data_IF_161047538375
#
_entry.id   IF_161047538375
#
_cell.length_a   1.000
_cell.length_b   1.000
_cell.length_c   1.000
_cell.angle_alpha   90.00
_cell.angle_beta   90.00
_cell.angle_gamma   90.00
#
_symmetry.space_group_name_H-M   'P 1'
#
loop_
_entity.id
_entity.type
_entity.pdbx_description
1 polymer ?
#
# COMPACT_ATOMS: atom_id res chain seq x y z
N UNK A 1 13.44 21.34 -6.68
CA UNK A 1 11.90 21.70 -7.62
C UNK A 1 12.10 20.83 -8.80
N UNK A 2 11.64 19.55 -8.65
CA UNK A 2 11.96 18.49 -9.68
C UNK A 2 9.95 18.28 -10.64
N UNK A 3 10.71 17.73 -11.43
CA UNK A 3 8.83 17.18 -12.43
C UNK A 3 8.54 15.75 -12.19
N UNK A 4 7.38 15.41 -11.32
CA UNK A 4 6.87 14.32 -10.76
C UNK A 4 5.96 13.75 -11.85
N UNK A 5 6.01 12.56 -12.06
CA UNK A 5 4.11 11.73 -12.29
C UNK A 5 4.20 10.95 -11.58
N UNK A 6 2.66 11.22 -10.96
CA UNK A 6 2.27 10.10 -10.38
C UNK A 6 1.19 8.88 -10.67
N UNK A 7 1.17 8.40 -11.17
CA UNK A 7 0.48 6.96 -11.53
C UNK A 7 -0.34 6.67 -10.04
N UNK A 8 -1.64 6.10 -10.10
CA UNK A 8 -2.81 6.55 -9.29
C UNK A 8 -2.93 7.18 -8.49
N UNK A 9 -2.98 8.50 -8.82
CA UNK A 9 -3.21 9.85 -8.08
C UNK A 9 -4.15 9.97 -7.31
N UNK A 10 -5.35 9.99 -8.08
CA UNK A 10 -6.80 10.02 -7.43
C UNK A 10 -7.07 8.74 -6.32
N UNK A 11 -6.76 8.01 -6.24
CA UNK A 11 -6.52 6.90 -4.92
C UNK A 11 -6.54 7.28 -3.61
N UNK A 12 -6.77 6.87 -2.67
CA UNK A 12 -6.48 7.32 -1.00
C UNK A 12 -5.21 7.96 -1.06
N UNK A 13 -3.95 6.96 -1.06
CA UNK A 13 -2.74 7.35 -1.36
C UNK A 13 -2.86 8.80 -2.35
N UNK A 14 -2.91 9.33 -3.30
CA UNK A 14 -2.46 10.07 -4.21
C UNK A 14 -3.39 11.13 -3.70
N UNK A 15 -4.27 11.65 -3.07
CA UNK A 15 -5.08 12.56 -2.45
C UNK A 15 -4.59 13.15 -1.39
N UNK A 16 -3.38 12.18 -0.46
CA UNK A 16 -2.57 12.72 0.91
C UNK A 16 -1.51 13.14 0.08
N UNK A 17 -0.89 12.33 -1.35
CA UNK A 17 0.67 12.66 -1.83
C UNK A 17 0.35 13.99 -3.03
N UNK A 18 -0.66 13.80 -3.33
CA UNK A 18 -0.31 15.25 -4.72
C UNK A 18 -0.25 16.59 -4.14
N UNK A 19 -0.51 17.07 -2.61
CA UNK A 19 -0.87 18.25 -2.21
C UNK A 19 0.50 18.38 -1.58
N UNK A 20 1.42 17.48 -0.49
CA UNK A 20 2.24 17.19 -0.30
C UNK A 20 3.74 17.27 -1.15
N UNK A 21 3.77 16.93 -2.50
CA UNK A 21 4.56 16.67 -3.41
C UNK A 21 4.80 18.75 -3.97
N UNK A 22 3.50 18.95 -4.05
CA UNK A 22 2.99 20.29 -4.95
C UNK A 22 3.94 21.53 -3.32
N UNK A 23 3.31 21.58 -1.99
CA UNK A 23 4.11 21.96 -0.77
C UNK A 23 5.47 22.12 -0.98
N UNK A 24 6.23 21.04 -1.25
CA UNK A 24 7.64 20.66 -0.85
C UNK A 24 7.96 21.50 -2.74
N UNK A 25 7.40 21.94 -3.29
CA UNK A 25 7.63 22.91 -4.04
C UNK A 25 8.25 22.00 -5.69
N UNK A 26 7.44 20.75 -5.79
CA UNK A 26 7.91 20.18 -7.07
C UNK A 26 6.35 20.25 -8.23
N UNK A 27 6.73 20.37 -9.79
CA UNK A 27 5.79 20.47 -10.32
C UNK A 27 5.30 18.80 -11.12
N UNK A 28 4.03 18.76 -10.25
CA UNK A 28 3.41 17.69 -10.31
C UNK A 28 2.27 16.87 -11.31
N UNK A 29 2.21 16.50 -11.93
CA UNK A 29 1.85 15.55 -13.19
C UNK A 29 0.75 14.35 -12.27
N UNK A 30 -0.08 14.30 -12.54
CA UNK A 30 -1.01 13.46 -12.60
C UNK A 30 -1.67 12.37 -13.12
N UNK A 31 -1.23 11.02 -13.31
CA UNK A 31 -1.97 10.50 -14.33
C UNK A 31 -3.47 9.81 -14.17
N UNK A 32 -4.07 10.18 -14.29
CA UNK A 32 -5.40 9.84 -14.76
C UNK A 32 -6.74 9.42 -16.24
N UNK A 33 -7.49 8.59 -15.21
CA UNK A 33 -7.78 7.99 -16.65
C UNK A 33 -9.72 8.63 -17.14
N UNK A 34 -9.27 9.19 -17.28
CA UNK A 34 -10.55 10.15 -17.74
C UNK A 34 -10.94 11.68 -17.27
N UNK A 35 -11.48 12.05 -17.77
CA UNK A 35 -12.06 13.75 -17.77
C UNK A 35 -12.71 14.08 -16.21
N UNK A 36 -13.33 13.53 -15.72
CA UNK A 36 -13.74 13.18 -14.14
C UNK A 36 -13.09 13.30 -13.39
N UNK A 37 -11.81 12.76 -13.85
CA UNK A 37 -10.70 12.63 -12.50
C UNK A 37 -9.54 13.99 -12.96
N UNK A 38 -9.72 14.31 -13.39
CA UNK A 38 -8.68 15.82 -13.85
C UNK A 38 -8.98 16.88 -13.07
N UNK A 39 -10.18 16.69 -12.85
CA UNK A 39 -10.48 18.33 -12.29
C UNK A 39 -10.32 18.05 -10.60
N UNK A 40 -10.35 16.99 -10.28
CA UNK A 40 -10.04 16.29 -9.11
C UNK A 40 -8.20 16.28 -8.46
N UNK A 41 -7.82 15.85 -9.26
CA UNK A 41 -6.36 16.36 -9.34
C UNK A 41 -5.84 17.26 -9.70
N UNK A 42 -6.88 18.57 -10.54
CA UNK A 42 -6.04 19.80 -10.39
C UNK A 42 -6.00 20.42 -9.03
N UNK A 43 -7.84 20.36 -8.27
CA UNK A 43 -7.89 20.48 -7.11
C UNK A 43 -6.60 20.29 -5.98
N UNK A 44 -6.04 18.81 -6.51
CA UNK A 44 -4.65 19.00 -5.66
C UNK A 44 -3.38 19.22 -6.18
N UNK A 45 -3.56 20.56 -6.85
CA UNK A 45 -2.18 20.84 -7.05
C UNK A 45 -1.68 20.65 -8.33
N UNK A 46 -1.97 19.21 -8.86
CA UNK A 46 -1.36 19.12 -9.87
C UNK A 46 -1.71 18.89 -10.95
N UNK A 47 -0.71 18.79 -12.34
CA UNK A 47 -1.33 19.14 -13.22
C UNK A 47 -1.79 17.38 -14.23
N UNK A 48 -2.99 17.29 -14.79
CA UNK A 48 -3.74 16.40 -14.91
C UNK A 48 -3.20 15.71 -16.51
N UNK A 49 -2.80 14.51 -16.58
CA UNK A 49 -1.97 13.41 -17.78
C UNK A 49 -3.09 12.45 -18.01
N UNK A 50 -3.73 12.57 -19.61
CA UNK A 50 -5.05 11.44 -19.19
C UNK A 50 -4.28 9.96 -19.93
N UNK A 51 -4.52 9.05 -19.03
CA UNK A 51 -3.67 7.50 -19.71
C UNK A 51 -4.54 6.49 -18.75
N UNK A 52 -4.70 5.66 -19.44
CA UNK A 52 -4.74 4.16 -19.01
C UNK A 52 -3.40 3.34 -18.61
N UNK A 53 -3.42 3.03 -17.57
CA UNK A 53 -1.63 2.18 -17.11
C UNK A 53 -1.80 0.98 -17.86
N UNK A 54 -3.05 0.51 -18.05
CA UNK A 54 -2.74 -0.59 -18.72
C UNK A 54 -2.71 -0.74 -20.71
N UNK A 55 -3.03 0.66 -21.17
CA UNK A 55 -2.37 0.79 -22.48
C UNK A 55 -1.04 1.50 -22.61
N UNK A 56 -0.30 0.75 -23.32
CA UNK A 56 1.35 1.21 -23.28
C UNK A 56 1.04 2.46 -23.86
N UNK A 57 0.22 2.42 -24.89
CA UNK A 57 0.81 3.67 -25.98
C UNK A 57 0.78 5.09 -24.97
N UNK A 58 -0.66 4.96 -24.26
CA UNK A 58 -1.08 6.11 -23.51
C UNK A 58 -0.03 6.50 -22.50
N UNK A 59 0.06 5.35 -22.15
CA UNK A 59 1.34 5.45 -20.63
C UNK A 59 2.54 6.28 -21.16
N UNK A 60 2.98 5.99 -22.91
CA UNK A 60 4.52 6.49 -23.22
C UNK A 60 3.76 7.71 -23.59
N UNK A 61 3.13 7.92 -24.01
CA UNK A 61 2.44 9.58 -24.03
C UNK A 61 2.19 10.29 -23.49
N UNK A 62 2.22 9.99 -21.73
CA UNK A 62 1.88 10.58 -20.49
C UNK A 62 3.11 10.67 -20.25
N UNK A 63 3.81 9.90 -20.03
CA UNK A 63 5.39 10.34 -19.88
C UNK A 63 6.27 10.98 -20.90
N UNK A 64 5.83 11.31 -21.87
CA UNK A 64 6.61 12.26 -22.50
C UNK A 64 5.90 13.84 -22.48
N UNK A 65 4.72 13.79 -22.61
CA UNK A 65 3.78 14.92 -22.06
C UNK A 65 4.48 15.72 -20.45
N UNK A 66 4.48 14.61 -19.52
CA UNK A 66 5.49 15.15 -18.01
C UNK A 66 6.55 15.48 -18.06
N UNK A 67 7.46 14.47 -18.84
CA UNK A 67 8.85 14.89 -19.18
C UNK A 67 9.27 14.74 -17.62
N UNK A 68 9.01 13.31 -16.86
CA UNK A 68 9.48 13.34 -15.15
C UNK A 68 10.75 12.93 -15.13
N UNK A 69 11.70 13.28 -14.17
CA UNK A 69 12.67 13.21 -13.66
C UNK A 69 12.23 12.02 -12.36
N UNK A 70 11.34 12.09 -11.61
CA UNK A 70 10.21 11.03 -10.75
C UNK A 70 9.55 10.54 -11.58
N UNK A 71 8.84 8.99 -11.31
CA UNK A 71 7.74 8.66 -11.44
C UNK A 71 7.51 7.97 -10.18
N UNK A 72 6.15 8.09 -9.86
CA UNK A 72 6.05 7.46 -8.65
C UNK A 72 4.19 6.66 -8.65
N UNK A 73 4.65 5.41 -8.94
CA UNK A 73 3.90 4.17 -9.23
C UNK A 73 3.24 4.08 -7.97
N UNK A 74 1.67 4.38 -7.73
CA UNK A 74 0.78 4.18 -6.33
C UNK A 74 -0.29 3.33 -7.52
N UNK A 75 -0.35 2.78 -8.32
CA UNK A 75 -1.59 1.67 -9.09
C UNK A 75 -2.17 0.80 -8.38
N UNK A 76 -3.40 1.38 -8.15
CA UNK A 76 -4.18 -0.31 -7.20
C UNK A 76 -5.51 0.35 -7.54
N UNK A 77 -6.21 -0.89 -7.34
CA UNK A 77 -7.28 -0.90 -8.04
C UNK A 77 -8.31 -2.02 -6.82
N UNK A 78 -8.07 -1.74 -5.67
CA UNK A 78 -8.30 -2.28 -4.07
C UNK A 78 -9.64 -1.48 -3.48
N UNK A 79 -10.51 -2.32 -3.71
CA UNK A 79 -12.44 -2.07 -3.20
C UNK A 79 -12.17 -2.55 -2.07
N UNK A 80 -13.46 -3.45 -1.88
CA UNK A 80 -14.10 -4.46 -0.82
C UNK A 80 -13.11 -5.76 -1.17
N UNK A 81 -12.48 -5.73 0.05
CA UNK A 81 -11.71 -7.16 -0.07
C UNK A 81 -12.78 -8.93 0.77
N UNK A 82 -13.22 -9.42 -0.36
CA UNK A 82 -13.58 -10.88 0.19
C UNK A 82 -12.48 -11.69 0.10
N UNK A 83 -12.38 -12.19 1.76
CA UNK A 83 -11.29 -13.40 1.54
C UNK A 83 -11.38 -14.74 1.47
N UNK A 84 -13.11 -14.90 1.16
CA UNK A 84 -13.28 -16.05 0.27
C UNK A 84 -13.12 -16.06 -1.30
N UNK A 85 -13.26 -15.00 -1.58
CA UNK A 85 -12.52 -14.59 -3.14
C UNK A 85 -11.29 -13.72 -3.56
N UNK A 86 -10.44 -14.02 -2.53
CA UNK A 86 -9.15 -12.97 -2.59
C UNK A 86 -8.61 -13.28 -3.79
N UNK A 87 -8.28 -13.75 -4.43
CA UNK A 87 -7.84 -13.74 -5.98
C UNK A 87 -8.59 -12.78 -6.84
N UNK A 88 -9.40 -13.21 -6.74
CA UNK A 88 -10.76 -12.11 -7.41
C UNK A 88 -10.45 -10.62 -7.05
N UNK A 89 -10.31 -10.18 -5.65
CA UNK A 89 -10.57 -9.30 -5.06
C UNK A 89 -9.32 -8.37 -5.16
N UNK A 90 -8.05 -9.06 -5.86
CA UNK A 90 -6.78 -8.69 -5.92
C UNK A 90 -6.39 -8.33 -7.71
N UNK A 91 -7.55 -9.23 -8.21
CA UNK A 91 -6.84 -9.41 -10.03
C UNK A 91 -6.75 -8.27 -10.64
N UNK A 92 -7.43 -7.16 -10.45
CA UNK A 92 -7.47 -5.91 -11.51
C UNK A 92 -6.03 -5.39 -10.75
N UNK A 93 -5.89 -5.04 -9.64
CA UNK A 93 -4.70 -4.88 -9.04
C UNK A 93 -3.60 -5.57 -8.94
N UNK A 94 -3.65 -7.01 -9.06
CA UNK A 94 -2.60 -7.43 -9.44
C UNK A 94 -1.53 -7.35 -11.01
N UNK A 95 -2.84 -7.05 -12.27
CA UNK A 95 -2.68 -6.58 -13.35
C UNK A 95 -1.92 -5.42 -13.19
N UNK A 96 -2.45 -4.33 -12.82
CA UNK A 96 -1.38 -3.19 -12.15
C UNK A 96 0.02 -3.24 -12.10
N UNK A 97 0.30 -3.97 -11.11
CA UNK A 97 1.43 -4.15 -10.63
C UNK A 97 2.68 -5.45 -11.67
N UNK A 98 1.95 -5.54 -12.44
CA UNK A 98 2.45 -6.96 -13.24
C UNK A 98 2.60 -5.12 -14.58
N UNK A 99 1.67 -5.80 -15.80
CA UNK A 99 1.33 -4.78 -16.69
C UNK A 99 1.88 -3.60 -16.59
N UNK A 100 0.79 -2.62 -15.81
CA UNK A 100 0.98 -1.28 -15.44
C UNK A 100 2.38 -0.33 -15.19
N UNK A 101 3.13 -1.47 -14.09
CA UNK A 101 4.58 -1.31 -13.85
C UNK A 101 5.09 -1.60 -15.16
N UNK A 102 5.58 -2.58 -16.04
CA UNK A 102 6.17 -2.86 -16.94
C UNK A 102 5.49 -1.62 -17.89
N UNK A 103 4.61 -1.09 -18.38
CA UNK A 103 3.95 -0.07 -19.06
C UNK A 103 4.81 1.18 -18.65
N UNK A 104 5.09 1.66 -17.48
CA UNK A 104 5.22 2.87 -16.64
C UNK A 104 7.09 2.78 -16.76
N UNK A 105 7.89 1.83 -16.81
CA UNK A 105 8.87 1.18 -16.61
C UNK A 105 9.38 1.44 -17.93
N UNK A 106 8.84 0.71 -19.13
CA UNK A 106 8.68 0.96 -20.33
C UNK A 106 9.17 2.25 -21.15
N UNK A 107 7.96 2.80 -20.90
CA UNK A 107 8.02 4.78 -21.05
C UNK A 107 8.75 5.06 -20.25
N UNK A 108 9.38 4.81 -19.21
CA UNK A 108 10.05 6.20 -18.43
C UNK A 108 11.67 5.67 -19.00
N UNK A 109 12.09 4.25 -19.38
CA UNK A 109 13.51 4.44 -19.98
C UNK A 109 13.53 4.93 -21.57
N UNK A 110 12.30 4.86 -22.14
CA UNK A 110 12.26 5.77 -23.59
C UNK A 110 11.87 7.05 -23.50
N UNK A 111 11.91 7.51 -22.38
CA UNK A 111 12.37 8.89 -22.60
C UNK A 111 13.35 9.69 -22.03
N UNK A 112 14.13 8.79 -20.82
CA UNK A 112 15.85 8.75 -21.12
C UNK A 112 15.87 10.00 -20.12
N UNK A 113 15.03 10.54 -19.24
CA UNK A 113 14.60 11.58 -17.76
C UNK A 113 14.89 11.16 -16.45
N UNK A 114 14.16 9.89 -16.68
CA UNK A 114 13.91 9.55 -15.12
C UNK A 114 15.15 8.65 -14.26
N UNK A 115 15.28 9.59 -13.21
CA UNK A 115 16.42 9.54 -12.04
C UNK A 115 16.00 8.58 -11.08
N UNK A 116 14.76 8.42 -10.53
CA UNK A 116 14.24 7.72 -9.50
C UNK A 116 12.79 7.19 -9.99
N UNK A 117 12.51 6.08 -10.07
CA UNK A 117 11.27 4.93 -9.98
C UNK A 117 10.86 4.43 -8.75
N UNK A 118 9.76 5.27 -7.74
CA UNK A 118 9.33 4.44 -6.76
C UNK A 118 7.61 3.91 -6.65
N UNK A 119 7.90 3.00 -6.30
CA UNK A 119 6.72 1.81 -6.67
C UNK A 119 6.20 1.71 -5.23
N UNK A 120 4.82 1.70 -5.39
CA UNK A 120 3.89 1.04 -4.47
C UNK A 120 3.71 -0.52 -4.07
N UNK A 121 4.08 -1.00 -3.35
CA UNK A 121 4.46 -2.70 -2.39
C UNK A 121 3.68 -2.72 -1.49
N UNK A 122 3.55 -3.76 -0.96
CA UNK A 122 2.96 -4.59 0.40
C UNK A 122 3.31 -4.97 1.25
N UNK A 123 3.73 -4.47 2.56
CA UNK A 123 4.25 -5.29 3.77
C UNK A 123 3.51 -5.86 4.58
N UNK A 124 2.24 -5.54 4.61
CA UNK A 124 1.08 -6.35 5.56
C UNK A 124 0.47 -7.37 5.05
N UNK A 125 1.11 -8.28 3.79
CA UNK A 125 0.40 -9.47 4.12
C UNK A 125 1.39 -10.26 3.39
N UNK A 126 2.75 -9.97 3.05
CA UNK A 126 3.52 -10.58 1.91
C UNK A 126 4.89 -11.48 2.43
N UNK A 127 5.09 -11.08 3.63
CA UNK A 127 6.25 -11.86 4.10
C UNK A 127 6.51 -13.31 4.40
N UNK A 128 7.29 -14.01 4.55
CA UNK A 128 7.60 -14.99 4.60
C UNK A 128 7.05 -15.66 6.31
N UNK A 129 5.92 -16.30 6.69
CA UNK A 129 5.05 -17.19 7.59
C UNK A 129 6.25 -17.77 8.54
N UNK A 130 7.35 -17.89 8.49
CA UNK A 130 8.38 -18.40 8.87
C UNK A 130 8.97 -17.56 10.35
N UNK A 131 9.53 -17.98 11.37
CA UNK A 131 10.91 -17.22 11.31
C UNK A 131 9.84 -16.40 12.26
N UNK A 132 10.95 -15.31 13.07
CA UNK A 132 10.20 -14.39 13.74
C UNK A 132 8.79 -13.40 13.66
N UNK A 133 8.31 -13.18 14.46
CA UNK A 133 7.01 -12.27 14.58
C UNK A 133 7.09 -11.00 13.67
N UNK A 134 7.90 -10.41 13.58
CA UNK A 134 8.35 -9.17 13.02
C UNK A 134 9.71 -8.97 11.73
N UNK A 135 9.69 -8.90 11.01
CA UNK A 135 10.07 -9.09 9.53
C UNK A 135 11.09 -7.55 9.12
N UNK A 136 12.23 -7.02 8.83
CA UNK A 136 12.89 -6.53 7.59
C UNK A 136 13.22 -6.78 6.01
N UNK A 137 13.65 -5.93 5.66
CA UNK A 137 13.41 -5.61 4.17
C UNK A 137 14.41 -7.00 3.56
N UNK A 138 15.14 -7.87 4.31
CA UNK A 138 16.05 -8.63 3.93
C UNK A 138 14.96 -10.26 4.25
N UNK A 139 14.32 -9.84 5.15
CA UNK A 139 13.34 -11.22 4.93
C UNK A 139 12.57 -11.61 3.46
N UNK A 140 12.61 -12.66 2.98
CA UNK A 140 11.46 -13.12 1.71
C UNK A 140 10.45 -13.05 1.58
N UNK A 141 9.79 -12.30 0.47
CA UNK A 141 8.56 -12.80 0.25
C UNK A 141 8.20 -14.31 0.64
N UNK A 142 6.52 -14.51 1.43
CA UNK A 142 6.18 -15.96 1.27
C UNK A 142 6.55 -16.95 0.14
N UNK A 143 7.61 -17.96 0.19
CA UNK A 143 8.00 -18.54 -1.21
C UNK A 143 6.45 -19.70 -1.18
N UNK A 144 5.97 -20.01 -0.17
CA UNK A 144 5.02 -20.99 -0.18
C UNK A 144 3.18 -20.70 0.02
N UNK A 145 2.83 -19.55 -0.40
CA UNK A 145 1.82 -18.69 -0.29
C UNK A 145 0.70 -19.99 -0.33
N UNK A 146 -0.66 -19.23 0.60
CA UNK A 146 -1.88 -20.46 0.05
C UNK A 146 -2.60 -19.96 -1.03
N UNK A 147 -3.08 -21.13 -1.72
CA UNK A 147 -3.07 -20.65 -3.20
C UNK A 147 -3.98 -19.51 -3.64
N UNK A 148 -5.01 -18.82 -2.38
CA UNK A 148 -5.92 -17.58 -2.72
C UNK A 148 -5.13 -16.27 -2.79
N UNK A 149 -3.67 -16.35 -2.20
CA UNK A 149 -2.66 -15.54 -2.27
C UNK A 149 -1.71 -15.59 -3.13
N UNK A 150 -1.64 -16.80 -4.01
CA UNK A 150 -0.52 -16.84 -4.68
C UNK A 150 -0.13 -15.83 -5.89
N UNK A 151 -1.29 -15.63 -6.43
CA UNK A 151 -1.24 -14.48 -7.48
C UNK A 151 -0.86 -13.12 -7.04
N UNK A 152 -1.43 -12.41 -6.19
CA UNK A 152 -1.56 -11.34 -5.38
C UNK A 152 0.17 -11.53 -5.19
N UNK A 153 0.58 -12.45 -4.22
CA UNK A 153 2.85 -12.55 -3.93
C UNK A 153 3.12 -12.13 -4.95
N UNK A 154 3.06 -13.12 -6.20
CA UNK A 154 3.73 -13.04 -7.62
C UNK A 154 3.32 -11.91 -8.38
N UNK A 155 2.69 -10.92 -8.18
CA UNK A 155 2.56 -9.67 -9.00
C UNK A 155 3.15 -8.89 -8.07
N UNK A 156 3.68 -9.09 -6.60
CA UNK A 156 4.11 -7.83 -6.11
C UNK A 156 5.71 -8.42 -6.08
N UNK A 157 6.12 -9.89 -6.01
CA UNK A 157 7.46 -10.24 -6.21
C UNK A 157 7.93 -9.70 -7.87
N UNK A 158 6.71 -9.45 -8.55
CA UNK A 158 7.01 -9.35 -10.21
C UNK A 158 7.56 -7.71 -10.69
N UNK A 159 6.52 -6.90 -9.55
CA UNK A 159 6.66 -5.10 -9.62
C UNK A 159 8.33 -5.12 -8.64
N UNK A 160 8.22 -5.53 -7.71
CA UNK A 160 9.53 -5.47 -7.22
C UNK A 160 10.83 -5.99 -7.83
N UNK A 161 10.91 -6.88 -8.23
CA UNK A 161 12.02 -7.42 -9.09
C UNK A 161 11.91 -6.46 -10.56
N UNK A 162 10.89 -6.30 -11.08
CA UNK A 162 10.92 -5.28 -12.09
C UNK A 162 11.53 -3.60 -12.19
N UNK A 163 11.23 -3.52 -10.76
CA UNK A 163 11.61 -2.00 -10.07
C UNK A 163 13.42 -2.26 -10.18
N UNK A 164 13.57 -3.09 -9.22
CA UNK A 164 14.89 -3.15 -8.55
C UNK A 164 16.05 -3.39 -9.68
N UNK A 165 15.29 -4.50 -10.47
CA UNK A 165 16.41 -4.48 -11.89
C UNK A 165 16.42 -3.20 -12.64
N UNK A 166 16.30 -2.41 -12.75
CA UNK A 166 15.88 -0.84 -13.52
C UNK A 166 17.35 -0.23 -13.45
N UNK A 167 18.03 -0.72 -14.01
CA UNK A 167 19.67 -0.39 -13.69
C UNK A 167 19.67 0.93 -14.39
N UNK A 168 18.93 1.58 -14.82
CA UNK A 168 19.10 2.90 -15.76
C UNK A 168 18.15 3.96 -14.87
N UNK A 169 17.54 3.35 -13.53
CA UNK A 169 16.83 4.52 -12.73
C UNK A 169 17.14 4.01 -11.40
N UNK A 170 17.01 4.83 -10.49
CA UNK A 170 16.90 4.12 -9.31
C UNK A 170 15.74 3.96 -8.79
N UNK A 171 15.36 2.71 -8.51
CA UNK A 171 14.38 1.93 -8.27
C UNK A 171 14.12 1.76 -6.47
N UNK A 172 13.21 2.21 -6.31
CA UNK A 172 12.68 2.19 -4.83
C UNK A 172 11.50 1.60 -4.71
N UNK A 173 11.10 0.70 -3.60
CA UNK A 173 10.14 -0.36 -3.78
C UNK A 173 9.71 0.29 -1.98
N UNK A 174 8.61 0.71 -2.14
CA UNK A 174 7.82 1.23 -0.69
C UNK A 174 6.80 0.54 -0.14
N UNK A 175 7.11 -1.00 0.69
CA UNK A 175 6.37 -1.89 1.43
C UNK A 175 5.30 -1.23 2.55
N UNK A 176 4.38 -0.48 2.03
CA UNK A 176 3.13 -0.16 3.00
C UNK A 176 2.41 -1.07 4.05
N UNK A 177 2.21 -0.62 5.16
CA UNK A 177 1.44 -1.43 6.10
C UNK A 177 -0.16 -1.69 5.49
N UNK A 178 -0.86 -1.97 6.82
CA UNK A 178 -2.88 -1.50 6.57
C UNK A 178 -2.51 0.08 6.91
N UNK A 179 -3.25 0.20 5.69
CA UNK A 179 -3.37 1.65 5.84
C UNK A 179 -4.75 1.95 6.78
N UNK A 180 -4.72 2.57 7.43
CA UNK A 180 -5.57 3.77 8.26
C UNK A 180 -5.92 5.60 8.23
N UNK A 181 -7.07 5.73 8.57
CA UNK A 181 -6.88 7.62 8.21
C UNK A 181 -8.23 7.45 7.36
N UNK A 182 -8.28 8.90 6.60
CA UNK A 182 -9.05 8.90 5.82
C UNK A 182 -9.03 8.22 4.80
N UNK A 183 -9.90 7.98 4.08
CA UNK A 183 -10.34 7.38 2.64
C UNK A 183 -9.62 6.22 2.26
N UNK A 184 -9.05 5.55 3.91
CA UNK A 184 -8.74 4.30 3.52
C UNK A 184 -10.35 3.21 4.49
N UNK A 185 -9.84 1.94 3.92
CA UNK A 185 -11.11 1.06 4.60
C UNK A 185 -11.38 0.60 6.18
N UNK A 186 -10.14 1.24 6.75
CA UNK A 186 -10.39 1.27 8.26
C UNK A 186 -10.39 2.86 8.44
N UNK A 187 -11.21 3.88 7.77
CA UNK A 187 -11.34 5.11 7.74
C UNK A 187 -12.82 5.35 9.00
N UNK A 188 -13.18 6.33 9.51
CA UNK A 188 -14.33 6.54 10.47
C UNK A 188 -15.38 6.36 9.18
N UNK A 189 -16.16 5.36 10.20
CA UNK A 189 -17.58 5.23 9.17
C UNK A 189 -17.32 4.22 7.79
N UNK A 190 -16.21 3.86 7.55
CA UNK A 190 -16.04 2.55 6.85
C UNK A 190 -16.51 1.27 7.11
N UNK A 191 -16.95 0.26 5.98
CA UNK A 191 -17.43 -1.16 6.49
C UNK A 191 -17.07 -2.13 7.59
N UNK A 192 -15.63 -1.80 7.53
CA UNK A 192 -14.88 -2.67 7.98
C UNK A 192 -15.08 -2.36 9.62
N UNK A 193 -15.00 -1.08 9.89
CA UNK A 193 -15.38 -0.51 10.82
C UNK A 193 -17.02 -0.87 11.93
N UNK A 194 -17.42 -0.70 10.93
CA UNK A 194 -18.67 -1.10 11.10
C UNK A 194 -19.11 -2.92 11.14
N UNK A 195 -18.20 -3.26 10.58
CA UNK A 195 -18.26 -5.31 10.88
C UNK A 195 -18.01 -5.22 12.45
N UNK A 196 -16.49 -4.39 12.90
CA UNK A 196 -16.10 -4.84 14.12
C UNK A 196 -16.80 -4.22 15.22
N UNK A 197 -17.85 -2.71 14.83
CA UNK A 197 -19.12 -2.68 15.77
C UNK A 197 -20.00 -3.40 15.90
N UNK A 198 -20.28 -4.46 14.64
CA UNK A 198 -21.42 -5.34 14.91
C UNK A 198 -20.86 -6.74 15.37
N UNK A 199 -19.65 -6.97 15.69
CA UNK A 199 -18.89 -8.12 15.88
C UNK A 199 -18.85 -8.98 15.06
N UNK A 200 -19.26 -8.72 13.30
CA UNK A 200 -18.89 -9.51 12.38
C UNK A 200 -17.29 -9.74 12.12
N UNK A 201 -16.75 -9.36 12.44
CA UNK A 201 -14.98 -9.02 12.50
C UNK A 201 -14.23 -10.50 14.03
N UNK A 202 -14.61 -11.34 13.72
CA UNK A 202 -14.47 -12.23 14.53
C UNK A 202 -12.26 -12.54 15.29
N UNK A 203 -11.84 -12.16 16.21
CA UNK A 203 -10.67 -13.15 16.37
C UNK A 203 -10.57 -14.54 15.75
N UNK A 204 -9.88 -15.22 15.26
CA UNK A 204 -9.75 -16.98 14.31
C UNK A 204 -8.87 -17.33 15.43
N UNK A 205 -9.02 -18.57 15.26
CA UNK A 205 -7.88 -19.16 16.42
C UNK A 205 -7.46 -18.50 17.65
N UNK A 206 -6.06 -18.32 17.86
CA UNK A 206 -5.15 -18.12 17.87
C UNK A 206 -5.18 -16.11 18.27
N UNK A 207 -4.98 -15.93 17.02
CA UNK A 207 -5.45 -14.71 16.59
C UNK A 207 -3.77 -13.53 16.45
N UNK A 208 -2.71 -14.77 16.55
CA UNK A 208 -1.32 -14.91 16.17
C UNK A 208 -0.53 -14.18 14.87
N UNK A 209 -1.36 -13.79 14.02
CA UNK A 209 -1.13 -13.06 12.90
C UNK A 209 -0.74 -11.69 13.56
N UNK A 210 0.88 -10.83 13.23
CA UNK A 210 0.84 -9.90 13.68
C UNK A 210 0.81 -8.97 12.35
N UNK A 211 0.09 -7.88 12.68
CA UNK A 211 -0.09 -6.92 11.52
C UNK A 211 0.51 -5.58 11.85
N UNK A 212 1.04 -5.15 10.28
CA UNK A 212 1.68 -3.61 10.61
C UNK A 212 1.04 -3.01 9.72
N UNK A 213 0.69 -1.66 10.91
CA UNK A 213 -0.24 -0.22 10.16
C UNK A 213 0.73 0.17 9.65
N UNK A 214 0.22 1.43 8.88
CA UNK A 214 0.38 2.84 8.46
C UNK A 214 -0.42 3.84 8.37
N UNK A 215 -0.58 4.80 9.01
CA UNK A 215 -1.68 6.02 8.99
C UNK A 215 -1.44 6.48 7.12
N UNK A 216 -2.23 7.41 6.48
CA UNK A 216 -2.28 7.37 5.64
C UNK A 216 -1.28 8.69 5.30
N UNK A 217 -1.37 9.71 5.85
CA UNK A 217 -0.83 10.81 5.85
C UNK A 217 0.81 10.46 6.31
N UNK A 218 1.46 9.71 7.04
CA UNK A 218 2.41 9.19 6.85
C UNK A 218 3.40 8.20 6.19
N UNK A 219 2.08 7.46 5.53
CA UNK A 219 2.74 7.14 4.37
C UNK A 219 3.04 7.96 2.82
N UNK A 220 2.13 8.80 2.97
CA UNK A 220 2.64 10.48 1.86
C UNK A 220 3.45 10.92 2.03
N UNK A 221 3.64 11.34 3.86
CA UNK A 221 5.72 11.93 4.30
C UNK A 221 6.35 10.96 3.66
N UNK A 222 6.23 9.25 4.08
CA UNK A 222 7.66 8.44 3.56
C UNK A 222 7.85 8.69 2.29
N UNK A 223 6.34 8.39 1.65
CA UNK A 223 6.87 8.64 -0.02
C UNK A 223 7.53 10.64 -0.52
N UNK A 224 6.73 11.26 -0.56
CA UNK A 224 7.91 12.55 -0.75
C UNK A 224 9.44 12.46 0.21
N UNK A 225 9.48 11.68 1.82
CA UNK A 225 10.77 11.69 1.52
C UNK A 225 11.50 10.59 0.83
N UNK A 226 10.86 9.95 -0.01
CA UNK A 226 11.61 8.93 -0.43
C UNK A 226 11.77 9.47 -1.99
N UNK A 227 11.30 10.44 -2.41
CA UNK A 227 11.69 11.33 -3.60
C UNK A 227 13.39 11.87 -3.75
N UNK A 228 13.81 12.69 -2.15
CA UNK A 228 14.76 13.04 -2.14
C UNK A 228 15.96 12.14 -1.38
N UNK A 229 15.29 11.43 -0.60
CA UNK A 229 16.41 10.58 0.27
C UNK A 229 16.45 8.86 -0.14
N UNK A 230 17.11 8.15 0.68
CA UNK A 230 17.54 6.51 0.27
C UNK A 230 17.89 6.56 -0.74
N UNK A 231 18.00 5.60 -1.13
CA UNK A 231 18.59 4.94 -2.60
C UNK A 231 18.10 3.40 -3.38
N UNK A 232 18.40 3.13 -4.28
CA UNK A 232 17.84 1.98 -4.48
C UNK A 232 17.42 0.87 -3.16
N UNK A 233 16.46 0.33 -3.24
CA UNK A 233 16.11 -0.87 -2.44
C UNK A 233 14.41 -0.45 -2.10
N UNK A 234 14.59 -1.49 -1.08
CA UNK A 234 13.06 -2.17 -0.66
C UNK A 234 13.09 -1.44 1.17
N UNK A 235 11.85 -0.67 0.91
CA UNK A 235 11.56 -0.20 2.66
C UNK A 235 10.52 -0.36 3.14
N UNK A 236 10.22 -0.81 4.05
CA UNK A 236 8.59 -1.15 5.03
C UNK A 236 8.27 0.55 5.55
N UNK A 237 7.10 0.99 4.94
CA UNK A 237 6.71 1.85 6.04
C UNK A 237 5.24 1.64 6.63
N UNK A 238 5.88 1.36 7.73
CA UNK A 238 4.57 1.04 9.09
C UNK A 238 4.77 1.96 10.06
N UNK A 239 4.00 1.84 10.69
CA UNK A 239 4.11 2.83 12.31
C UNK A 239 4.77 1.80 13.11
N UNK A 240 5.36 1.89 14.28
CA UNK A 240 5.91 1.61 15.53
C UNK A 240 5.70 0.47 16.16
N UNK A 241 4.18 -0.04 16.02
CA UNK A 241 3.69 -1.06 16.77
C UNK A 241 3.19 -2.23 16.30
N UNK A 242 3.61 -3.16 15.53
CA UNK A 242 3.07 -3.95 14.65
C UNK A 242 2.89 -5.30 15.89
N UNK A 243 1.37 -5.59 15.78
CA UNK A 243 0.23 -6.07 16.92
C UNK A 243 -0.44 -7.43 15.87
N UNK A 244 -0.16 -8.36 16.99
CA UNK A 244 -0.81 -9.43 16.78
C UNK A 244 -2.85 -9.36 16.88
N UNK A 245 -3.55 -10.17 15.90
CA UNK A 245 -5.19 -9.83 15.98
C UNK A 245 -5.61 -10.11 17.42
N UNK A 246 -5.33 -11.00 18.05
CA UNK A 246 -5.20 -11.17 19.35
C UNK A 246 -5.48 -9.90 20.45
N UNK A 247 -4.68 -8.66 20.25
CA UNK A 247 -4.09 -7.39 20.98
C UNK A 247 -5.42 -6.35 19.68
N UNK A 248 -4.72 -6.10 18.76
CA UNK A 248 -5.57 -4.68 18.04
C UNK A 248 -6.94 -5.06 17.86
N UNK A 249 -7.39 -6.30 17.65
CA UNK A 249 -8.76 -5.85 17.20
C UNK A 249 -9.79 -6.01 18.30
N UNK A 250 -9.82 -6.54 19.65
CA UNK A 250 -10.08 -5.79 20.70
C UNK A 250 -10.49 -4.60 21.55
N UNK A 251 -8.65 -4.33 21.38
CA UNK A 251 -8.47 -2.74 21.18
C UNK A 251 -9.26 -1.47 20.34
N UNK A 252 -9.31 -2.15 19.58
CA UNK A 252 -10.33 -1.12 18.30
C UNK A 252 -11.64 -1.06 18.57
N UNK A 253 -11.81 -2.78 18.87
CA UNK A 253 -13.44 -2.76 19.38
C UNK A 253 -13.97 -1.78 20.40
N UNK A 254 -13.05 -2.13 21.60
CA UNK A 254 -13.16 -1.09 22.58
C UNK A 254 -13.11 0.67 22.35
N UNK A 255 -12.61 1.00 21.49
CA UNK A 255 -12.40 2.61 21.01
C UNK A 255 -13.80 2.83 20.24
N UNK A 256 -13.94 1.95 19.27
CA UNK A 256 -15.42 2.08 18.83
C UNK A 256 -16.79 2.17 19.86
N UNK A 257 -16.39 1.77 20.93
CA UNK A 257 -17.52 1.42 21.96
C UNK A 257 -18.25 0.31 22.04
N UNK A 258 -17.73 -1.02 20.65
CA UNK A 258 -18.30 -1.97 20.66
C UNK A 258 -18.17 -2.97 21.85
N UNK A 259 -19.00 -4.13 21.85
CA UNK A 259 -18.46 -5.11 22.43
C UNK A 259 -17.49 -6.39 22.14
N UNK A 260 -16.46 -6.57 22.83
CA UNK A 260 -15.67 -7.62 22.52
C UNK A 260 -15.69 -8.58 21.79
N UNK A 261 -14.41 -8.31 20.30
CA UNK A 261 -15.05 -9.38 19.11
C UNK A 261 -14.69 -11.05 19.90
N UNK A 262 -15.71 -12.02 18.90
CA UNK A 262 -15.77 -13.18 19.62
C UNK A 262 -14.84 -13.69 19.02
N UNK A 263 -14.06 -14.90 19.52
CA UNK A 263 -13.52 -16.11 19.20
C UNK A 263 -14.04 -17.14 18.40
N UNK A 264 -13.28 -17.92 17.33
CA UNK A 264 -13.82 -18.46 16.67
C UNK A 264 -12.66 -19.70 16.00
N UNK A 265 -13.32 -20.72 16.22
CA UNK A 265 -12.19 -21.77 16.04
C UNK A 265 -11.38 -21.75 14.42
N UNK A 266 -10.53 -22.23 14.03
CA UNK A 266 -9.89 -22.24 12.56
C UNK A 266 -10.81 -22.48 11.53
N UNK A 267 -11.60 -23.58 12.09
CA UNK A 267 -12.15 -24.64 10.98
C UNK A 267 -13.46 -23.74 10.49
N UNK A 268 -14.04 -22.90 11.75
CA UNK A 268 -15.40 -22.11 11.88
C UNK A 268 -14.90 -20.69 10.60
N UNK A 269 -13.64 -20.25 10.95
CA UNK A 269 -12.85 -19.46 10.48
C UNK A 269 -12.85 -19.26 9.16
N UNK A 270 -12.54 -20.40 8.61
CA UNK A 270 -12.35 -21.31 7.01
C UNK A 270 -13.49 -21.50 6.20
N UNK A 271 -14.65 -21.52 7.18
CA UNK A 271 -15.88 -21.53 6.60
C UNK A 271 -16.61 -20.23 6.53
N UNK A 272 -16.61 -19.04 6.92
CA UNK A 272 -16.53 -18.03 7.08
C UNK A 272 -15.69 -16.47 6.09
N UNK A 273 -14.55 -16.94 6.11
CA UNK A 273 -13.87 -16.22 5.75
C UNK A 273 -12.83 -17.00 4.80
N UNK A 274 -12.89 -18.48 4.01
CA UNK A 274 -11.54 -18.86 3.47
C UNK A 274 -10.13 -19.07 4.03
N UNK A 275 -9.58 -19.64 3.71
CA UNK A 275 -7.68 -19.46 4.09
C UNK A 275 -7.35 -18.83 4.00
N UNK A 276 -7.47 -17.50 2.94
CA UNK A 276 -6.50 -15.86 3.07
C UNK A 276 -7.38 -15.74 4.35
N UNK A 277 -8.72 -15.41 4.81
CA UNK A 277 -8.80 -15.17 6.02
C UNK A 277 -8.66 -15.83 7.57
N UNK A 278 -8.26 -16.78 7.41
CA UNK A 278 -7.65 -17.73 8.50
C UNK A 278 -6.31 -17.26 8.66
N UNK A 279 -5.15 -17.47 7.59
CA UNK A 279 -3.78 -16.79 7.15
C UNK A 279 -3.78 -15.78 7.84
N UNK A 280 -4.56 -14.26 7.43
CA UNK A 280 -4.64 -13.19 7.71
C UNK A 280 -4.75 -12.84 9.24
N UNK A 281 -5.39 -13.68 9.96
CA UNK A 281 -5.83 -13.81 11.54
C UNK A 281 -4.58 -14.44 12.20
N UNK A 282 -4.19 -15.53 11.69
CA UNK A 282 -3.25 -16.09 12.69
C UNK A 282 -1.83 -16.70 12.01
N UNK A 283 -1.35 -16.22 10.78
CA UNK A 283 0.04 -16.67 10.41
C UNK A 283 0.79 -14.70 9.41
N UNK A 284 0.54 -14.19 9.53
CA UNK A 284 0.76 -13.10 8.89
C UNK A 284 1.85 -12.72 10.36
N UNK A 285 3.34 -11.68 9.25
CA UNK A 285 4.24 -11.22 10.02
C UNK A 285 4.04 -10.03 9.91
N UNK A 286 4.42 -9.27 11.11
CA UNK A 286 4.80 -7.70 11.03
C UNK A 286 5.91 -7.12 10.37
N UNK A 287 5.90 -6.46 10.09
CA UNK A 287 7.41 -5.54 9.59
C UNK A 287 7.71 -4.61 10.40
N UNK A 288 9.28 -4.28 10.79
CA UNK A 288 9.74 -3.28 10.91
C UNK A 288 10.13 -2.15 10.21
N UNK A 289 10.41 -0.69 10.56
CA UNK A 289 10.58 0.32 9.77
C UNK A 289 11.56 1.27 9.59
N UNK A 290 13.01 0.38 10.54
CA UNK A 290 13.90 1.01 11.69
C UNK A 290 14.81 1.56 9.79
N UNK A 291 15.13 0.74 8.78
CA UNK A 291 15.41 1.24 7.95
C UNK A 291 15.09 2.31 7.16
N UNK A 292 13.83 2.17 6.88
CA UNK A 292 12.99 3.64 6.61
C UNK A 292 13.36 5.25 6.89
N UNK A 293 13.24 4.48 8.54
CA UNK A 293 13.73 5.76 9.34
C UNK A 293 14.94 6.42 9.27
N UNK A 294 16.14 5.52 9.24
CA UNK A 294 17.63 5.98 9.11
C UNK A 294 17.78 6.62 7.65
N UNK A 295 17.48 5.87 6.50
CA UNK A 295 18.03 6.12 5.48
C UNK A 295 17.31 7.02 4.41
N UNK A 296 15.74 7.29 4.77
CA UNK A 296 14.74 8.29 4.15
C UNK A 296 14.93 9.52 4.90
N UNK A 297 14.92 9.69 6.57
CA UNK A 297 15.11 10.90 7.24
C UNK A 297 13.52 10.47 7.50
N UNK A 298 13.05 9.39 7.69
CA UNK A 298 11.36 10.06 8.10
C UNK A 298 10.99 9.21 9.39
N UNK A 299 9.97 9.75 9.87
CA UNK A 299 9.51 9.52 11.02
C UNK A 299 8.09 9.11 11.11
N UNK A 300 7.17 8.66 11.60
CA UNK A 300 5.81 8.38 11.42
C UNK A 300 5.09 9.80 12.72
N UNK A 301 4.08 10.45 12.08
CA UNK A 301 3.69 11.64 13.02
C UNK A 301 2.30 10.57 13.71
N UNK A 302 2.20 9.61 13.54
CA UNK A 302 1.43 8.83 14.28
C UNK A 302 1.66 7.33 14.38
N UNK A 303 3.16 7.09 15.64
CA UNK A 303 3.76 6.20 15.43
C UNK A 303 3.16 4.97 15.77
N UNK A 304 2.07 4.83 16.61
CA UNK A 304 1.08 3.49 16.85
C UNK A 304 -0.28 4.02 16.47
N UNK A 305 -1.10 2.75 15.83
CA UNK A 305 -2.35 2.77 15.49
C UNK A 305 -2.82 2.96 16.66
N UNK A 306 -2.72 2.71 18.12
CA UNK A 306 -3.56 2.75 18.84
C UNK A 306 -3.85 4.20 19.08
N UNK A 307 -2.73 4.84 18.88
CA UNK A 307 -2.95 6.67 18.76
C UNK A 307 -4.14 7.57 17.30
N UNK A 308 -4.26 6.68 16.06
CA UNK A 308 -4.29 6.94 14.90
C UNK A 308 -5.64 6.28 14.65
N UNK A 309 -6.19 5.22 15.26
CA UNK A 309 -7.12 4.35 14.82
C UNK A 309 -8.15 5.06 15.83
N UNK A 310 -8.26 5.86 16.36
CA UNK A 310 -9.81 6.49 17.20
C UNK A 310 -10.33 7.20 16.34
N UNK A 311 -11.76 6.99 16.46
CA UNK A 311 -12.99 7.79 15.73
C UNK A 311 -12.39 9.26 16.67
N UNK A 312 -12.28 10.20 15.67
CA UNK A 312 -12.14 11.81 15.56
C UNK A 312 -13.54 11.90 17.13
N UNK A 313 -14.05 12.48 17.97
CA UNK A 313 -15.48 12.54 18.47
C UNK A 313 -16.01 13.13 17.54
#
# INVERSE_FOLDING_TARGET
MMRILVAGATGAMGRELLPRLAEAGHEVFAMVRGESAKAAASRLGAVPVVADALDRAQVEAAVREAAPEVIIDQLTAIGHIDTRKFERSFAATDRLRTEGTDNLLAAARAAGGVRRFIAQSNGAFTYARTGGPVKDEQDPLDPAPVAPMASMIAAIGHLEKAVLGAAWTEGIVLRYGAFYGPGTSMAPGSEQLEMIRRRKFPVVGDGGGVWSFIHIADAAEATVAAVENGGRGVYNIVDDDPAPVAEWLPELAAKLGAKKPMRVPRFVGRLAAGTAGVVLMTELRGASNTKAKRELAWQPTHPTWRQGLTPNP
#
